data_IF_052734485086
#
_entry.id   IF_052734485086
#
_cell.length_a   1.000
_cell.length_b   1.000
_cell.length_c   1.000
_cell.angle_alpha   90.00
_cell.angle_beta   90.00
_cell.angle_gamma   90.00
#
_symmetry.space_group_name_H-M   'P 1'
#
loop_
_entity.id
_entity.type
_entity.pdbx_description
1 polymer ?
#
# COMPACT_ATOMS: atom_id res chain seq x y z
N UNK A 1 -7.00 1.15 -10.79
CA UNK A 1 -5.09 1.53 -10.10
C UNK A 1 -4.23 1.12 -10.70
N UNK A 2 -3.84 1.19 -12.00
CA UNK A 2 -2.58 0.95 -12.86
C UNK A 2 -1.05 1.58 -12.07
N UNK A 3 -0.06 0.83 -12.45
CA UNK A 3 1.04 1.48 -11.57
C UNK A 3 1.21 1.99 -10.41
N UNK A 4 0.34 2.09 -9.49
CA UNK A 4 0.34 2.79 -7.90
C UNK A 4 1.53 1.22 -7.24
N UNK A 5 2.10 1.71 -6.58
CA UNK A 5 2.87 0.63 -5.99
C UNK A 5 2.71 0.55 -4.25
N UNK A 6 2.14 -0.22 -3.99
CA UNK A 6 1.85 -0.15 -2.56
C UNK A 6 3.73 -0.59 -1.81
N UNK A 7 3.53 0.04 -0.72
CA UNK A 7 4.72 -0.31 0.00
C UNK A 7 4.30 -1.41 0.60
N UNK A 8 6.17 -2.46 0.74
CA UNK A 8 6.34 -3.53 1.54
C UNK A 8 7.59 -3.71 2.19
N UNK A 9 7.61 -4.47 3.45
CA UNK A 9 8.91 -4.40 3.73
C UNK A 9 9.57 -5.72 2.51
N UNK A 10 10.88 -5.62 1.96
CA UNK A 10 11.42 -6.29 1.08
C UNK A 10 12.60 -6.68 2.14
N UNK A 11 12.66 -7.99 1.87
CA UNK A 11 13.95 -8.64 2.65
C UNK A 11 14.76 -9.75 1.79
N UNK A 12 16.06 -8.75 1.63
CA UNK A 12 16.93 -9.06 0.63
C UNK A 12 17.94 -10.26 1.13
N UNK A 13 17.59 -11.56 0.99
CA UNK A 13 18.79 -12.50 1.47
C UNK A 13 19.44 -12.67 0.80
N UNK A 14 20.73 -12.98 1.88
CA UNK A 14 22.28 -12.74 1.53
C UNK A 14 22.51 -14.85 1.79
N UNK A 15 22.44 -15.73 0.50
CA UNK A 15 22.57 -16.63 0.40
C UNK A 15 24.14 -17.45 1.56
N UNK A 16 25.26 -16.28 0.76
CA UNK A 16 26.52 -17.02 1.75
C UNK A 16 26.10 -16.21 2.87
N UNK A 17 25.87 -15.93 3.69
CA UNK A 17 25.41 -15.59 4.93
C UNK A 17 24.78 -16.50 5.84
N UNK A 18 23.74 -16.73 4.83
CA UNK A 18 23.56 -18.28 5.73
C UNK A 18 23.73 -19.39 5.72
N UNK A 19 24.16 -19.91 4.59
CA UNK A 19 25.43 -20.89 4.66
C UNK A 19 26.23 -20.95 5.74
N UNK A 20 26.67 -19.76 6.10
CA UNK A 20 27.76 -19.38 7.33
C UNK A 20 26.94 -19.58 8.46
N UNK A 21 26.35 -19.27 8.58
CA UNK A 21 25.41 -19.09 10.15
C UNK A 21 24.28 -21.12 9.91
N UNK A 22 24.27 -21.70 8.52
CA UNK A 22 23.50 -22.93 9.10
C UNK A 22 22.02 -22.59 8.78
N UNK A 23 22.01 -21.53 8.15
CA UNK A 23 20.29 -21.32 8.24
C UNK A 23 19.60 -21.69 6.68
N UNK A 24 18.66 -22.12 7.23
CA UNK A 24 17.88 -21.53 5.85
C UNK A 24 16.52 -20.90 5.27
N UNK A 25 16.53 -20.39 4.29
CA UNK A 25 14.94 -19.27 3.86
C UNK A 25 13.65 -19.76 4.50
N UNK A 26 13.88 -21.22 4.90
CA UNK A 26 12.78 -21.32 5.87
C UNK A 26 12.66 -21.03 7.28
N UNK A 27 13.85 -21.21 7.91
CA UNK A 27 14.31 -20.62 9.14
C UNK A 27 14.00 -19.27 9.05
N UNK A 28 14.33 -18.63 7.97
CA UNK A 28 13.65 -17.01 8.36
C UNK A 28 12.52 -16.68 8.17
N UNK A 29 11.56 -17.43 7.50
CA UNK A 29 10.26 -17.28 7.33
C UNK A 29 9.38 -17.68 8.29
N UNK A 30 9.85 -19.03 8.99
CA UNK A 30 9.25 -19.06 10.67
C UNK A 30 9.76 -18.15 11.40
N UNK A 31 10.97 -17.82 11.69
CA UNK A 31 10.91 -16.51 12.53
C UNK A 31 10.35 -15.18 11.95
N UNK A 32 10.05 -14.95 10.71
CA UNK A 32 9.24 -13.97 10.36
C UNK A 32 8.00 -13.88 10.92
N UNK A 33 7.07 -14.77 10.37
CA UNK A 33 5.67 -15.88 10.80
C UNK A 33 5.12 -15.17 12.40
N UNK A 34 6.31 -16.01 13.35
CA UNK A 34 6.29 -16.14 14.60
C UNK A 34 6.04 -14.62 15.54
N UNK A 35 7.38 -13.63 14.84
CA UNK A 35 7.30 -13.03 15.59
C UNK A 35 6.85 -11.32 15.18
N UNK A 36 6.20 -11.66 13.67
CA UNK A 36 5.38 -10.70 13.11
C UNK A 36 4.10 -10.68 13.04
N UNK A 37 3.35 -11.38 14.02
CA UNK A 37 1.84 -11.79 13.91
C UNK A 37 1.49 -10.82 14.94
N UNK A 38 0.20 -10.53 14.89
CA UNK A 38 -0.76 -10.06 16.23
C UNK A 38 -0.98 -11.27 17.11
N UNK A 39 -1.01 -10.76 18.11
CA UNK A 39 -1.72 -11.94 19.44
C UNK A 39 -2.11 -10.77 20.40
N UNK A 40 -3.73 -11.40 20.64
CA UNK A 40 -4.68 -10.95 22.05
C UNK A 40 -3.57 -11.49 22.93
N UNK A 41 -3.58 -10.37 23.87
CA UNK A 41 -2.64 -10.77 24.65
C UNK A 41 -3.73 -10.97 26.24
N UNK A 42 -4.97 -10.58 25.95
CA UNK A 42 -6.04 -10.87 27.00
C UNK A 42 -6.24 -9.64 27.42
N UNK A 43 -7.55 -9.75 29.02
CA UNK A 43 -7.78 -8.53 29.53
C UNK A 43 -7.22 -9.03 31.17
N UNK A 44 -6.69 -8.17 32.00
CA UNK A 44 -6.38 -8.12 33.27
C UNK A 44 -7.53 -7.74 33.95
N UNK A 45 -7.83 -8.83 35.13
CA UNK A 45 -9.42 -8.34 35.81
C UNK A 45 -10.52 -9.27 35.54
N UNK A 46 -10.64 -9.60 34.30
CA UNK A 46 -11.73 -10.08 34.00
C UNK A 46 -12.21 -11.39 35.06
N UNK A 47 -12.95 -11.42 35.29
CA UNK A 47 -13.89 -12.64 36.40
C UNK A 47 -13.31 -14.01 35.81
N UNK A 48 -13.17 -15.53 37.05
CA UNK A 48 -13.69 -15.50 38.10
C UNK A 48 -12.88 -14.49 39.07
N UNK A 49 -11.76 -13.51 39.09
CA UNK A 49 -11.30 -12.97 39.77
C UNK A 49 -11.98 -12.11 40.72
N UNK A 50 -12.04 -12.44 41.77
CA UNK A 50 -12.74 -11.51 43.57
C UNK A 50 -11.90 -10.56 43.74
N UNK A 51 -12.69 -9.01 43.08
CA UNK A 51 -12.08 -7.86 44.18
C UNK A 51 -11.52 -6.62 43.03
N UNK A 52 -11.30 -7.01 42.17
CA UNK A 52 -11.29 -6.05 40.97
C UNK A 52 -12.15 -5.26 39.86
N UNK A 53 -12.88 -4.22 40.27
CA UNK A 53 -13.86 -3.72 39.78
C UNK A 53 -13.67 -3.31 37.99
N UNK A 54 -12.58 -3.26 38.08
CA UNK A 54 -11.89 -2.76 36.78
C UNK A 54 -10.86 -3.48 35.47
N UNK A 55 -11.67 -3.78 34.30
CA UNK A 55 -10.72 -4.40 33.73
C UNK A 55 -10.36 -3.74 32.41
N UNK A 56 -8.84 -4.13 32.38
CA UNK A 56 -7.82 -3.37 31.57
C UNK A 56 -7.68 -4.04 30.15
N UNK A 57 -7.75 -4.02 29.46
CA UNK A 57 -7.40 -5.06 28.24
C UNK A 57 -5.39 -4.28 28.27
N UNK A 58 -5.41 -6.16 27.69
CA UNK A 58 -3.60 -6.01 27.63
C UNK A 58 -3.20 -5.73 26.11
N UNK A 59 -2.96 -4.63 25.61
CA UNK A 59 -2.50 -4.44 24.14
C UNK A 59 -0.86 -4.76 23.93
N UNK A 60 -0.60 -5.96 23.29
CA UNK A 60 0.52 -6.24 22.93
C UNK A 60 1.35 -5.34 21.32
N UNK A 61 2.54 -5.80 21.09
CA UNK A 61 2.63 -5.10 19.78
C UNK A 61 2.42 -5.72 18.78
N UNK A 62 1.35 -5.16 18.06
CA UNK A 62 1.07 -5.47 16.35
C UNK A 62 2.01 -5.86 15.58
N UNK A 63 1.54 -6.09 14.46
CA UNK A 63 2.95 -6.11 13.61
C UNK A 63 3.69 -4.93 13.26
N UNK A 64 5.18 -5.59 12.97
CA UNK A 64 6.10 -4.89 12.79
C UNK A 64 6.31 -3.98 11.87
N UNK A 65 6.61 -2.74 11.80
CA UNK A 65 6.40 -1.93 10.66
C UNK A 65 7.48 -0.96 10.16
N UNK A 66 8.26 -0.86 11.07
CA UNK A 66 9.62 -0.05 10.57
C UNK A 66 10.62 -1.39 10.38
N UNK A 67 11.95 -0.73 9.46
CA UNK A 67 12.67 -1.66 9.49
C UNK A 67 13.59 -1.91 10.34
N UNK A 68 13.38 -1.24 10.97
CA UNK A 68 14.87 -1.28 12.24
C UNK A 68 14.16 -2.52 13.32
N UNK A 69 12.83 -2.68 13.24
CA UNK A 69 11.87 -4.04 13.81
C UNK A 69 12.27 -5.25 13.13
N UNK A 70 12.18 -5.11 11.58
CA UNK A 70 12.86 -6.34 11.11
C UNK A 70 13.63 -6.84 11.27
N UNK A 71 14.68 -5.58 11.23
CA UNK A 71 16.07 -6.00 11.34
C UNK A 71 16.47 -6.75 12.75
N UNK A 72 15.82 -6.87 13.75
CA UNK A 72 16.03 -7.22 15.44
C UNK A 72 15.21 -8.50 15.27
N UNK A 73 14.68 -9.04 14.31
CA UNK A 73 13.96 -10.42 14.37
C UNK A 73 15.13 -11.19 14.56
N UNK A 74 15.05 -12.08 15.48
CA UNK A 74 15.69 -13.41 15.80
C UNK A 74 15.87 -14.66 15.15
N UNK A 75 16.62 -14.61 14.21
CA UNK A 75 16.19 -16.32 13.72
C UNK A 75 16.80 -17.29 13.84
N UNK A 76 18.15 -17.63 15.24
CA UNK A 76 18.12 -18.04 15.91
C UNK A 76 18.63 -17.64 17.07
N UNK A 77 18.60 -18.49 18.08
CA UNK A 77 19.44 -18.35 19.33
C UNK A 77 19.96 -20.00 19.63
N UNK A 78 21.10 -19.43 19.75
CA UNK A 78 22.03 -20.51 20.23
C UNK A 78 22.20 -20.96 21.75
N UNK A 79 22.78 -22.04 22.15
CA UNK A 79 23.24 -22.56 23.30
C UNK A 79 24.10 -21.68 24.28
N UNK A 80 25.12 -20.73 23.56
CA UNK A 80 25.97 -20.27 24.27
C UNK A 80 26.00 -18.90 24.46
N UNK A 81 24.12 -18.51 23.63
CA UNK A 81 23.66 -17.43 24.02
C UNK A 81 24.29 -16.15 22.84
N UNK A 82 24.60 -16.72 21.88
CA UNK A 82 25.16 -15.66 20.86
C UNK A 82 23.49 -15.97 19.76
N UNK A 83 23.29 -14.70 19.42
CA UNK A 83 21.54 -14.23 18.51
C UNK A 83 22.36 -14.11 17.34
N UNK A 84 21.38 -14.87 16.37
CA UNK A 84 21.29 -14.33 15.15
C UNK A 84 20.75 -13.59 14.34
N UNK A 85 20.56 -13.03 14.34
CA UNK A 85 19.56 -11.67 13.92
C UNK A 85 19.37 -11.37 12.18
N UNK A 86 17.62 -10.99 12.21
CA UNK A 86 17.81 -10.98 10.33
C UNK A 86 18.43 -10.14 9.74
N UNK A 87 19.24 -8.86 10.12
CA UNK A 87 19.79 -7.80 10.09
C UNK A 87 21.06 -8.75 9.13
N UNK A 88 21.78 -9.63 10.04
CA UNK A 88 22.87 -11.01 9.89
C UNK A 88 22.88 -11.43 8.36
N UNK A 89 21.42 -11.71 8.21
CA UNK A 89 21.71 -12.66 7.26
C UNK A 89 21.02 -12.22 5.88
N UNK A 90 20.39 -10.83 6.23
CA UNK A 90 19.92 -10.16 4.85
C UNK A 90 19.37 -8.84 5.16
N UNK A 91 19.37 -8.20 3.86
CA UNK A 91 19.21 -6.43 4.09
C UNK A 91 17.91 -6.53 3.91
N UNK A 92 17.24 -5.43 4.61
CA UNK A 92 15.76 -4.89 4.96
C UNK A 92 15.64 -3.81 4.40
N UNK A 93 14.59 -3.41 3.27
CA UNK A 93 14.62 -1.89 3.24
C UNK A 93 12.69 -1.91 2.59
N UNK A 94 12.19 -0.58 3.01
CA UNK A 94 11.09 -0.45 2.28
C UNK A 94 10.76 0.26 1.11
N UNK A 95 10.53 -0.68 0.86
CA UNK A 95 10.09 -0.60 -0.84
C UNK A 95 9.25 -0.96 -1.57
N UNK A 96 8.52 -0.99 -2.87
CA UNK A 96 7.54 -1.37 -3.58
C UNK A 96 7.57 -2.63 -3.30
N UNK A 97 5.88 -2.88 -3.17
CA UNK A 97 5.61 -4.65 -3.00
C UNK A 97 6.24 -5.52 -4.39
N UNK A 98 5.84 -4.89 -5.39
CA UNK A 98 5.92 -5.19 -7.26
C UNK A 98 6.65 -4.23 -7.88
N UNK A 99 7.17 -4.73 -8.64
CA UNK A 99 7.90 -3.63 -9.79
C UNK A 99 7.14 -3.96 -11.32
N UNK A 100 6.35 -5.13 -11.03
CA UNK A 100 6.15 -5.95 -12.60
C UNK A 100 4.92 -5.39 -13.25
N UNK A 101 4.36 -4.37 -12.67
CA UNK A 101 3.92 -2.69 -13.91
C UNK A 101 4.20 -1.35 -13.65
N UNK A 102 4.50 -1.05 -14.39
CA UNK A 102 5.03 0.41 -14.52
C UNK A 102 4.10 1.00 -15.56
N UNK A 103 4.12 2.50 -15.26
CA UNK A 103 2.94 2.90 -15.67
C UNK A 103 3.72 4.81 -16.05
N UNK A 104 3.63 5.37 -17.29
CA UNK A 104 4.78 6.31 -17.72
C UNK A 104 3.19 7.15 -18.34
N UNK A 105 3.70 8.71 -18.35
CA UNK A 105 3.07 9.36 -19.52
C UNK A 105 4.07 10.84 -19.87
N UNK A 106 4.32 10.83 -20.63
CA UNK A 106 4.83 11.54 -21.49
C UNK A 106 6.45 10.99 -20.82
N UNK A 107 6.75 9.64 -20.71
CA UNK A 107 8.18 9.89 -20.27
C UNK A 107 8.59 10.03 -18.78
N UNK A 108 7.84 9.94 -18.16
CA UNK A 108 8.02 10.28 -16.66
C UNK A 108 6.70 9.57 -15.53
N UNK A 109 7.22 8.73 -14.84
CA UNK A 109 7.00 7.89 -13.87
C UNK A 109 5.55 8.31 -13.40
N UNK A 110 4.41 7.57 -13.70
CA UNK A 110 2.99 7.99 -13.50
C UNK A 110 2.11 6.92 -12.72
N UNK A 111 1.32 6.96 -11.76
CA UNK A 111 0.38 6.16 -11.36
C UNK A 111 -1.09 6.89 -12.08
N UNK A 112 -1.65 5.07 -12.74
CA UNK A 112 -3.01 5.86 -13.54
C UNK A 112 -4.32 5.25 -13.14
N UNK A 113 -5.04 6.05 -12.87
CA UNK A 113 -6.41 6.37 -11.96
C UNK A 113 -7.41 6.15 -13.17
N UNK A 114 -7.84 4.93 -13.31
CA UNK A 114 -9.36 4.85 -14.07
C UNK A 114 -10.37 4.70 -13.40
N UNK A 115 -11.30 5.62 -14.01
CA UNK A 115 -12.45 6.25 -13.50
C UNK A 115 -14.17 5.88 -14.43
N UNK A 116 -14.79 4.76 -13.91
CA UNK A 116 -16.06 4.25 -14.34
C UNK A 116 -17.37 4.81 -13.84
N UNK A 117 -18.11 4.84 -14.63
CA UNK A 117 -19.10 5.63 -14.17
C UNK A 117 -20.30 3.99 -14.29
N UNK A 118 -21.40 4.32 -12.66
CA UNK A 118 -22.17 3.20 -13.04
C UNK A 118 -23.01 3.06 -13.61
N UNK A 119 -23.79 2.39 -14.51
CA UNK A 119 -24.34 2.47 -15.42
C UNK A 119 -25.56 3.48 -14.95
N UNK A 120 -26.67 4.13 -15.67
CA UNK A 120 -27.60 5.00 -15.69
C UNK A 120 -27.13 6.05 -14.60
N UNK A 121 -25.39 6.45 -14.76
CA UNK A 121 -25.38 7.77 -14.70
C UNK A 121 -25.16 8.51 -15.75
N UNK A 122 -24.81 10.21 -15.13
CA UNK A 122 -24.75 11.01 -16.55
C UNK A 122 -23.28 11.12 -16.66
N UNK A 123 -22.39 10.88 -17.84
CA UNK A 123 -21.20 10.84 -18.22
C UNK A 123 -20.88 11.80 -17.97
N UNK A 124 -21.16 13.76 -18.33
CA UNK A 124 -20.85 14.46 -18.07
C UNK A 124 -20.77 14.71 -17.05
N UNK A 125 -21.21 14.62 -16.25
CA UNK A 125 -21.67 15.48 -14.86
C UNK A 125 -20.88 14.33 -13.92
N UNK A 126 -20.59 13.23 -14.23
CA UNK A 126 -19.67 12.60 -13.38
C UNK A 126 -18.18 12.84 -13.71
N UNK A 127 -18.01 13.58 -14.88
CA UNK A 127 -16.73 13.89 -15.64
C UNK A 127 -15.90 15.28 -14.98
N UNK A 128 -17.56 16.38 -14.59
CA UNK A 128 -17.15 17.66 -14.55
C UNK A 128 -17.05 17.16 -12.83
N UNK A 129 -17.49 16.87 -11.98
CA UNK A 129 -17.44 16.20 -10.34
C UNK A 129 -15.89 15.83 -10.07
N UNK A 130 -15.39 14.36 -11.24
CA UNK A 130 -14.00 14.47 -11.30
C UNK A 130 -13.41 15.40 -11.39
N UNK A 131 -13.38 16.12 -12.51
CA UNK A 131 -12.21 17.41 -12.66
C UNK A 131 -12.64 18.54 -11.80
N UNK A 132 -13.54 18.54 -10.69
CA UNK A 132 -13.62 19.24 -9.76
C UNK A 132 -12.84 18.99 -8.33
N UNK A 133 -13.46 17.35 -8.48
CA UNK A 133 -12.68 17.09 -7.29
C UNK A 133 -11.20 16.83 -7.32
N UNK A 134 -10.66 16.73 -8.55
CA UNK A 134 -9.01 16.75 -8.87
C UNK A 134 -8.45 17.73 -8.23
N UNK A 135 -9.08 18.93 -9.19
CA UNK A 135 -8.74 20.59 -8.85
C UNK A 135 -8.61 20.66 -7.15
N UNK A 136 -9.77 20.37 -6.19
CA UNK A 136 -9.34 20.63 -5.09
C UNK A 136 -8.43 19.55 -4.46
N UNK A 137 -8.00 18.47 -4.96
CA UNK A 137 -7.71 17.84 -4.13
C UNK A 137 -5.81 18.03 -4.80
N UNK A 138 -5.99 18.35 -6.03
CA UNK A 138 -4.12 19.31 -6.31
C UNK A 138 -3.81 19.85 -5.50
N UNK A 139 -4.73 20.94 -5.22
CA UNK A 139 -4.24 22.11 -3.96
C UNK A 139 -3.27 21.63 -2.81
N UNK A 140 -3.44 19.83 -2.74
CA UNK A 140 -2.55 19.58 -1.38
C UNK A 140 -1.85 18.49 -1.61
N UNK A 141 -1.40 18.41 -3.06
CA UNK A 141 -0.10 17.26 -3.14
C UNK A 141 0.91 17.87 -3.48
N UNK A 142 2.18 16.92 -2.27
CA UNK A 142 3.11 17.38 -2.25
C UNK A 142 4.22 17.86 -3.37
N UNK A 143 5.72 18.46 -3.01
CA UNK A 143 5.80 19.53 -4.17
C UNK A 143 6.59 17.60 -5.30
N UNK A 144 6.17 18.41 -6.45
CA UNK A 144 6.64 17.67 -7.59
C UNK A 144 5.90 16.57 -7.90
N UNK A 145 4.90 16.68 -7.47
CA UNK A 145 3.28 15.79 -7.67
C UNK A 145 2.45 16.35 -8.76
N UNK A 146 2.05 16.01 -9.75
CA UNK A 146 1.14 16.56 -10.99
C UNK A 146 -0.08 15.60 -11.11
N UNK A 147 -1.20 16.03 -11.65
CA UNK A 147 -1.95 15.11 -12.22
C UNK A 147 -2.38 16.11 -13.74
N UNK A 148 -2.67 14.88 -14.64
CA UNK A 148 -2.79 15.09 -16.04
C UNK A 148 -4.27 14.08 -16.40
N UNK A 149 -5.07 14.68 -17.24
CA UNK A 149 -6.20 13.52 -17.33
C UNK A 149 -5.98 13.43 -18.91
N UNK A 150 -5.14 12.71 -19.63
CA UNK A 150 -5.18 12.18 -20.55
C UNK A 150 -6.06 11.70 -21.69
N UNK A 151 -6.64 11.10 -21.11
CA UNK A 151 -8.27 10.63 -21.75
C UNK A 151 -9.40 10.88 -21.25
N UNK A 152 -10.31 11.50 -21.79
CA UNK A 152 -11.80 11.99 -21.64
C UNK A 152 -12.76 11.88 -22.30
N UNK A 153 -13.32 10.73 -22.34
CA UNK A 153 -14.38 10.11 -23.46
C UNK A 153 -15.56 11.49 -23.24
N UNK A 154 -15.74 12.04 -22.78
CA UNK A 154 -16.64 12.96 -22.50
C UNK A 154 -16.63 14.14 -23.19
N UNK A 155 -15.49 14.37 -23.64
CA UNK A 155 -14.95 15.71 -24.84
C UNK A 155 -15.87 14.94 -25.95
N UNK A 156 -15.62 13.94 -26.65
CA UNK A 156 -16.06 13.78 -28.14
C UNK A 156 -18.21 13.36 -27.73
N UNK A 157 -18.51 13.23 -26.61
CA UNK A 157 -19.90 13.43 -26.07
C UNK A 157 -20.64 14.70 -26.36
N UNK A 158 -19.51 15.48 -25.85
CA UNK A 158 -19.79 17.09 -26.03
C UNK A 158 -19.73 17.52 -27.27
N UNK A 159 -18.73 17.45 -28.07
CA UNK A 159 -18.77 17.73 -29.30
C UNK A 159 -19.85 17.47 -30.52
N UNK A 160 -19.96 16.13 -30.18
CA UNK A 160 -21.33 15.25 -31.02
C UNK A 160 -22.12 16.57 -30.56
N UNK A 161 -22.98 16.26 -29.43
CA UNK A 161 -24.06 16.76 -28.89
C UNK A 161 -24.11 18.72 -29.52
N UNK A 162 -22.81 19.69 -29.29
CA UNK A 162 -22.79 20.68 -29.88
C UNK A 162 -23.27 20.69 -31.88
N UNK A 163 -22.62 19.47 -32.10
CA UNK A 163 -22.73 19.65 -33.56
C UNK A 163 -24.30 18.95 -34.36
N UNK A 164 -24.94 18.05 -32.77
CA UNK A 164 -26.26 18.27 -33.66
C UNK A 164 -27.24 18.85 -33.45
N UNK A 165 -26.61 19.87 -32.30
CA UNK A 165 -27.77 21.94 -32.07
C UNK A 165 -27.21 22.63 -33.32
N UNK A 166 -26.00 22.70 -33.56
CA UNK A 166 -25.58 23.37 -34.79
C UNK A 166 -26.12 22.91 -36.23
N UNK A 167 -26.39 21.66 -36.58
CA UNK A 167 -27.21 21.52 -37.52
C UNK A 167 -28.77 21.35 -37.80
N UNK A 168 -29.06 21.44 -36.49
CA UNK A 168 -30.89 21.90 -35.84
C UNK A 168 -31.02 23.78 -36.15
N UNK A 169 -29.89 24.09 -35.64
CA UNK A 169 -30.07 25.52 -35.77
C UNK A 169 -29.93 26.03 -37.19
N UNK A 170 -29.32 25.65 -38.20
CA UNK A 170 -29.15 25.80 -39.93
C UNK A 170 -29.38 25.18 -40.49
N UNK A 171 -30.69 23.80 -40.24
CA UNK A 171 -31.94 23.44 -40.78
C UNK A 171 -33.17 24.28 -40.61
N UNK A 172 -33.27 25.37 -39.13
CA UNK A 172 -34.59 26.09 -39.02
C UNK A 172 -34.37 27.61 -39.62
#
# INVERSE_FOLDING_TARGET
NIGSRYYAMQIWVQPDKLANFGLTVADLQNALKDQNRESAAGVLGQQPVQGLDITIPITTQGRLSTVGQFEEIVVRANADGSIVRLRDVARISLEASSYNTESSINGENAAVLGIYMLPGANAMEVAENVKKAMNEISNNFPDGLSYEIPFDMTTYISESIHEVYKTLFEAL
#
